data_IF_996796939824
#
_entry.id   IF_996796939824
#
_cell.length_a   1.000
_cell.length_b   1.000
_cell.length_c   1.000
_cell.angle_alpha   90.00
_cell.angle_beta   90.00
_cell.angle_gamma   90.00
#
_symmetry.space_group_name_H-M   'P 1'
#
loop_
_entity.id
_entity.type
_entity.pdbx_description
1 polymer ?
#
# COMPACT_ATOMS: atom_id res chain seq x y z
N UNK A 1 -4.04 1.85 -3.73
CA UNK A 1 -3.20 0.99 -4.52
C UNK A 1 -3.31 -0.55 -3.71
N UNK A 2 -3.59 -1.75 -4.31
CA UNK A 2 -3.39 -3.04 -3.97
C UNK A 2 -2.24 -3.49 -4.09
N UNK A 3 -1.12 -4.31 -3.56
CA UNK A 3 0.05 -5.09 -4.05
C UNK A 3 -0.01 -5.42 -5.26
N UNK A 4 1.28 -5.36 -6.36
CA UNK A 4 1.69 -5.37 -7.17
C UNK A 4 1.89 -7.00 -7.62
N UNK A 5 1.28 -7.97 -7.97
CA UNK A 5 1.47 -9.00 -7.91
C UNK A 5 2.97 -9.25 -9.42
N UNK A 6 4.00 -9.30 -9.12
CA UNK A 6 5.11 -9.43 -10.28
C UNK A 6 5.45 -10.76 -9.91
N UNK A 7 5.31 -11.83 -10.84
CA UNK A 7 5.79 -13.29 -11.01
C UNK A 7 7.36 -13.43 -11.06
N UNK A 8 8.19 -13.63 -10.48
CA UNK A 8 9.62 -13.13 -10.89
C UNK A 8 10.34 -12.07 -10.31
N UNK A 9 11.02 -12.24 -8.96
CA UNK A 9 11.67 -11.05 -8.48
C UNK A 9 13.37 -10.65 -8.84
N UNK A 10 13.94 -11.77 -9.59
CA UNK A 10 15.13 -11.75 -10.23
C UNK A 10 15.77 -10.61 -10.77
N UNK A 11 14.60 -9.97 -11.64
CA UNK A 11 15.29 -8.65 -12.39
C UNK A 11 14.53 -7.62 -12.32
N UNK A 12 14.08 -7.25 -11.19
CA UNK A 12 12.30 -6.45 -11.35
C UNK A 12 12.68 -5.03 -10.39
N UNK A 13 14.53 -4.75 -9.60
CA UNK A 13 14.37 -2.61 -9.45
C UNK A 13 13.95 -2.12 -10.37
N UNK A 14 14.50 -1.70 -11.82
CA UNK A 14 13.67 -0.57 -12.35
C UNK A 14 12.30 -1.13 -12.82
N UNK A 15 11.66 -2.16 -12.54
CA UNK A 15 10.39 -2.50 -13.31
C UNK A 15 9.58 -2.39 -12.59
N UNK A 16 9.96 -2.69 -11.17
CA UNK A 16 9.16 -2.83 -9.75
C UNK A 16 8.56 -0.73 -9.31
N UNK A 17 10.06 -0.06 -9.85
CA UNK A 17 9.47 1.56 -9.74
C UNK A 17 8.70 1.91 -10.76
N UNK A 18 9.12 1.11 -11.91
CA UNK A 18 8.37 1.94 -12.91
C UNK A 18 6.42 1.31 -13.07
N UNK A 19 6.50 0.08 -12.43
CA UNK A 19 4.76 -0.80 -12.08
C UNK A 19 4.04 0.57 -10.89
N UNK A 20 5.21 0.86 -9.78
CA UNK A 20 4.57 1.55 -8.84
C UNK A 20 4.25 3.05 -9.40
N UNK A 21 5.13 3.50 -10.37
CA UNK A 21 5.00 5.10 -10.41
C UNK A 21 3.93 4.57 -11.56
N UNK A 22 3.07 3.81 -12.59
CA UNK A 22 2.45 3.68 -13.11
C UNK A 22 0.76 3.10 -12.80
N UNK A 23 0.78 2.82 -11.66
CA UNK A 23 0.10 2.68 -10.42
C UNK A 23 -0.52 4.05 -9.48
N UNK A 24 0.84 4.76 -9.22
CA UNK A 24 0.76 6.02 -8.74
C UNK A 24 -0.10 6.74 -9.65
N UNK A 25 0.26 6.75 -10.66
CA UNK A 25 -1.13 7.73 -12.04
C UNK A 25 -2.33 8.01 -12.03
N UNK A 26 -3.03 6.95 -10.60
CA UNK A 26 -4.34 7.21 -10.43
C UNK A 26 -4.62 8.09 -9.75
N UNK A 27 -3.73 8.42 -8.70
CA UNK A 27 -3.70 9.57 -7.72
C UNK A 27 -3.94 10.67 -8.18
N UNK A 28 -5.15 11.65 -6.94
CA UNK A 28 -5.28 13.04 -7.09
C UNK A 28 -4.86 13.55 -6.02
N UNK A 29 -4.42 14.87 -6.52
CA UNK A 29 -3.93 15.89 -5.45
C UNK A 29 -4.88 16.33 -4.48
N UNK A 30 -4.89 15.77 -3.28
CA UNK A 30 -5.62 16.56 -2.11
C UNK A 30 -6.38 14.93 -1.90
N UNK A 31 -6.49 14.05 -2.70
CA UNK A 31 -7.35 13.34 -2.63
C UNK A 31 -7.13 11.99 -1.93
N UNK A 32 -7.73 11.46 -0.88
CA UNK A 32 -6.83 10.34 -0.26
C UNK A 32 -6.70 8.90 -0.68
N UNK A 33 -5.40 8.61 -0.59
CA UNK A 33 -5.00 7.41 -0.69
C UNK A 33 -4.61 6.25 0.13
N UNK A 34 -5.33 5.49 0.14
CA UNK A 34 -4.87 3.82 0.83
C UNK A 34 -3.82 2.95 0.61
N UNK A 35 -2.80 2.63 0.98
CA UNK A 35 -1.74 2.13 0.33
C UNK A 35 -1.53 0.46 0.82
N UNK A 36 -2.18 -0.60 0.25
CA UNK A 36 -2.44 -2.00 0.63
C UNK A 36 -0.66 -2.34 0.63
N UNK A 37 -0.85 -3.76 1.62
CA UNK A 37 0.67 -4.45 1.59
C UNK A 37 1.27 -4.30 0.35
N UNK A 38 2.66 -4.53 0.35
CA UNK A 38 3.66 -4.31 -0.61
C UNK A 38 5.00 -5.35 -0.45
N UNK A 39 4.67 -6.00 -1.28
CA UNK A 39 6.44 -7.38 -1.32
C UNK A 39 7.25 -6.77 -1.26
N UNK A 40 7.16 -5.48 -2.43
CA UNK A 40 8.57 -4.70 -2.61
C UNK A 40 8.44 -3.63 -1.81
N UNK A 41 9.90 -3.09 -1.05
CA UNK A 41 9.88 -1.71 -0.37
C UNK A 41 10.15 -0.64 -1.50
N UNK A 42 10.88 -0.94 -2.53
CA UNK A 42 11.26 0.07 -3.45
C UNK A 42 9.41 0.29 -3.93
N UNK A 43 8.68 -0.35 -4.55
CA UNK A 43 7.36 -0.24 -4.46
C UNK A 43 6.49 1.14 -3.62
N UNK A 44 7.06 0.16 -2.33
CA UNK A 44 5.74 0.94 -1.23
C UNK A 44 6.43 2.61 -1.20
N UNK A 45 8.01 2.48 -1.23
CA UNK A 45 8.52 4.28 -1.19
C UNK A 45 8.05 4.96 -2.45
N UNK A 46 7.81 4.85 -3.61
CA UNK A 46 7.62 5.13 -4.65
C UNK A 46 5.84 5.57 -4.84
N UNK A 47 5.14 4.58 -4.43
CA UNK A 47 3.95 5.18 -3.37
C UNK A 47 4.08 6.10 -2.46
N UNK A 48 4.33 6.09 -1.65
CA UNK A 48 4.50 7.42 -0.77
C UNK A 48 4.92 8.53 -0.77
N UNK A 49 6.41 8.68 -1.95
CA UNK A 49 6.70 9.98 -2.53
C UNK A 49 5.40 10.51 -3.47
N UNK A 50 4.82 9.39 -3.99
CA UNK A 50 3.84 10.38 -4.87
C UNK A 50 2.65 10.46 -4.48
N UNK A 51 2.17 10.11 -3.25
CA UNK A 51 1.42 10.64 -2.18
C UNK A 51 1.45 11.83 -1.79
N UNK A 52 2.69 12.04 -1.34
CA UNK A 52 3.08 13.03 -0.50
C UNK A 52 3.12 14.42 -1.59
N UNK A 53 3.42 14.04 -2.63
CA UNK A 53 4.34 14.92 -3.78
C UNK A 53 2.73 15.75 -4.33
N UNK A 54 1.46 14.68 -4.12
CA UNK A 54 0.37 14.94 -4.25
C UNK A 54 -0.90 15.56 -2.89
N UNK A 55 -0.13 15.60 -2.07
CA UNK A 55 -0.82 15.84 -0.89
C UNK A 55 -1.71 15.06 -0.66
N UNK A 56 -1.75 14.05 -0.99
CA UNK A 56 -3.16 12.98 -0.28
C UNK A 56 -2.89 12.79 0.99
N UNK A 57 -3.83 12.60 1.65
CA UNK A 57 -3.92 12.23 2.82
C UNK A 57 -4.09 9.94 2.65
N UNK A 58 -3.14 10.75 3.66
CA UNK A 58 -2.65 8.85 3.35
C UNK A 58 -2.55 7.65 4.26
N UNK A 59 -2.88 6.51 4.21
CA UNK A 59 -3.10 5.23 4.74
C UNK A 59 -2.02 3.90 4.48
N UNK A 60 -0.97 3.74 4.99
CA UNK A 60 -0.49 2.51 4.98
C UNK A 60 -0.47 1.42 5.35
N UNK A 61 -0.78 -0.01 4.82
CA UNK A 61 -0.34 -1.13 5.61
C UNK A 61 0.52 -1.22 5.79
N UNK A 62 0.25 -1.95 7.25
CA UNK A 62 1.63 -2.34 8.04
C UNK A 62 2.64 -1.26 8.70
N UNK A 63 1.93 0.16 8.71
CA UNK A 63 2.48 1.49 9.54
C UNK A 63 1.10 2.31 9.84
N UNK A 64 -0.04 2.47 9.11
CA UNK A 64 -0.77 3.05 10.09
C UNK A 64 -2.29 2.25 10.43
N UNK A 65 -2.18 0.80 9.56
CA UNK A 65 -3.14 -0.19 9.94
C UNK A 65 -2.94 -1.82 9.40
N UNK A 66 -3.74 -2.58 10.18
CA UNK A 66 -3.37 -4.05 10.13
C UNK A 66 -4.55 -4.41 9.35
N UNK A 67 -4.47 -5.67 8.89
CA UNK A 67 -5.93 -6.21 8.11
C UNK A 67 -5.23 -7.17 7.84
N UNK A 68 -6.07 -8.66 8.35
CA UNK A 68 -5.67 -9.80 7.91
C UNK A 68 -6.29 -11.31 8.55
N UNK A 69 -6.38 -12.02 8.08
CA UNK A 69 -7.10 -12.82 8.59
C UNK A 69 -6.64 -14.25 9.65
N UNK A 70 -7.38 -14.33 10.90
CA UNK A 70 -6.70 -14.91 11.77
C UNK A 70 -7.99 -15.62 12.20
N UNK A 71 -7.99 -17.27 12.07
CA UNK A 71 -8.58 -17.96 12.64
C UNK A 71 -10.08 -18.27 11.70
N UNK A 72 -10.27 -17.97 10.92
CA UNK A 72 -11.45 -17.83 9.91
C UNK A 72 -12.26 -16.31 10.35
N UNK A 73 -11.45 -15.42 10.87
CA UNK A 73 -12.40 -14.01 11.08
C UNK A 73 -11.07 -13.10 10.95
N UNK A 74 -11.48 -11.72 10.52
CA UNK A 74 -11.07 -10.34 10.04
C UNK A 74 -10.53 -9.66 11.14
N UNK A 75 -8.91 -9.90 11.35
CA UNK A 75 -8.49 -8.81 12.25
C UNK A 75 -8.42 -7.67 11.62
N UNK A 76 -8.62 -6.50 12.48
CA UNK A 76 -8.43 -4.93 11.48
C UNK A 76 -7.76 -3.86 12.98
N UNK A 77 -6.72 -3.57 12.47
CA UNK A 77 -6.11 -2.95 14.06
C UNK A 77 -5.68 -1.97 13.28
N UNK A 78 -6.00 -0.42 13.52
CA UNK A 78 -5.40 1.03 13.77
C UNK A 78 -4.97 1.73 15.12
N UNK A 79 -4.81 2.80 15.15
CA UNK A 79 -4.34 3.55 15.69
C UNK A 79 -5.73 4.34 17.07
N UNK A 80 -7.27 3.77 15.99
CA UNK A 80 -8.22 3.94 17.17
C UNK A 80 -8.29 2.53 17.75
N UNK A 81 -8.02 1.53 17.47
CA UNK A 81 -7.86 0.31 18.13
C UNK A 81 -8.08 -1.11 17.53
N UNK A 82 -8.79 -1.80 18.14
CA UNK A 82 -8.44 -3.21 17.33
C UNK A 82 -9.65 -3.90 17.25
N UNK A 83 -10.49 -4.55 15.87
CA UNK A 83 -11.52 -4.58 15.68
C UNK A 83 -11.44 -6.59 15.01
N UNK A 84 -12.35 -7.44 15.61
CA UNK A 84 -12.52 -8.28 15.23
C UNK A 84 -14.01 -8.98 14.77
N UNK A 85 -13.82 -8.97 13.24
CA UNK A 85 -15.19 -8.67 12.46
C UNK A 85 -15.29 -10.39 12.01
N UNK A 86 -16.72 -10.48 11.67
CA UNK A 86 -16.87 -11.83 11.02
C UNK A 86 -16.92 -12.26 9.43
#
# INVERSE_FOLDING_TARGET
IMPVSMDHEAYLGDRVELIAAEKAGIMKRGCPVVIGAQESETALQVLIDTAERLECPTLVYGQDFLAFEENGRMVYQDDDGLMDLP
#
